data_IF_871987085220
#
_entry.id   IF_871987085220
#
_cell.length_a   1.000
_cell.length_b   1.000
_cell.length_c   1.000
_cell.angle_alpha   90.00
_cell.angle_beta   90.00
_cell.angle_gamma   90.00
#
_symmetry.space_group_name_H-M   'P 1'
#
loop_
_entity.id
_entity.type
_entity.pdbx_description
1 polymer ?
#
# COMPACT_ATOMS: atom_id res chain seq x y z
N UNK A 1 42.07 -24.47 -21.55
CA UNK A 1 41.15 -23.54 -21.59
C UNK A 1 40.00 -23.30 -20.56
N UNK A 2 40.38 -23.02 -19.91
CA UNK A 2 39.14 -22.60 -18.63
C UNK A 2 38.33 -21.41 -19.41
N UNK A 3 36.71 -21.82 -18.83
CA UNK A 3 36.27 -20.32 -18.91
C UNK A 3 36.30 -20.13 -18.13
N UNK A 4 36.69 -18.30 -18.32
CA UNK A 4 36.13 -17.64 -16.70
C UNK A 4 34.43 -17.34 -16.90
N UNK A 5 34.30 -17.49 -16.26
CA UNK A 5 32.72 -17.08 -15.53
C UNK A 5 32.86 -15.86 -15.18
N UNK A 6 31.97 -14.94 -15.96
CA UNK A 6 32.06 -13.11 -15.92
C UNK A 6 31.24 -13.45 -14.13
N UNK A 7 32.25 -12.76 -13.12
CA UNK A 7 31.73 -12.14 -12.27
C UNK A 7 30.70 -11.40 -12.26
N UNK A 8 29.58 -11.81 -10.85
CA UNK A 8 28.87 -11.46 -10.89
C UNK A 8 28.72 -9.67 -10.89
N UNK A 9 28.20 -8.76 -11.81
CA UNK A 9 27.07 -7.91 -11.83
C UNK A 9 26.30 -7.75 -10.89
N UNK A 10 27.06 -7.55 -9.42
CA UNK A 10 25.84 -7.25 -8.19
C UNK A 10 24.55 -6.46 -8.77
N UNK A 11 23.56 -7.31 -8.66
CA UNK A 11 22.08 -7.08 -8.55
C UNK A 11 21.75 -5.98 -8.50
N UNK A 12 21.51 -4.51 -9.09
CA UNK A 12 21.61 -3.90 -8.72
C UNK A 12 20.01 -3.49 -7.55
N UNK A 13 20.51 -2.77 -6.17
CA UNK A 13 19.54 -2.97 -4.93
C UNK A 13 17.76 -2.72 -5.37
N UNK A 14 16.91 -3.29 -5.37
CA UNK A 14 15.27 -3.25 -5.51
C UNK A 14 15.27 -1.94 -5.30
N UNK A 15 14.42 -0.34 -5.77
CA UNK A 15 14.52 0.47 -5.22
C UNK A 15 12.72 0.34 -4.20
N UNK A 16 13.24 1.32 -2.72
CA UNK A 16 12.18 1.22 -2.15
C UNK A 16 10.73 1.85 -2.72
N UNK A 17 9.67 1.35 -2.77
CA UNK A 17 8.34 1.71 -2.77
C UNK A 17 7.54 2.06 -1.83
N UNK A 18 7.16 3.38 -1.92
CA UNK A 18 5.65 4.29 -1.63
C UNK A 18 5.23 4.26 -2.17
N UNK A 19 3.78 3.65 -2.13
CA UNK A 19 2.20 3.82 -2.94
C UNK A 19 1.78 4.76 -1.77
N UNK A 20 0.63 5.57 -2.56
CA UNK A 20 -0.20 5.89 -2.00
C UNK A 20 -1.82 6.10 -3.10
N UNK A 21 -2.59 5.79 -2.17
CA UNK A 21 -4.32 5.37 -2.73
C UNK A 21 -5.55 5.65 -2.10
N UNK A 22 -6.68 6.19 -2.66
CA UNK A 22 -7.68 7.05 -2.38
C UNK A 22 -8.06 5.98 -1.48
N UNK A 23 -8.43 4.67 -1.84
CA UNK A 23 -9.65 3.85 -0.97
C UNK A 23 -8.69 2.59 -0.44
N UNK A 24 -8.81 1.46 0.45
CA UNK A 24 -8.43 0.28 0.26
C UNK A 24 -9.27 -0.79 -0.87
N UNK A 25 -8.38 -1.46 -1.45
CA UNK A 25 -8.48 -2.02 -2.91
C UNK A 25 -7.35 -1.25 -3.83
N UNK A 26 -7.57 -0.21 -3.66
CA UNK A 26 -7.17 0.58 -5.02
C UNK A 26 -5.85 -0.05 -4.98
N UNK A 27 -4.61 -0.44 -4.10
CA UNK A 27 -3.37 -0.88 -3.93
C UNK A 27 -3.44 -2.80 -4.95
N UNK A 28 -4.85 -2.89 -4.24
CA UNK A 28 -4.52 -4.23 -4.91
C UNK A 28 -5.00 -3.95 -6.38
N UNK A 29 -5.66 -3.23 -6.50
CA UNK A 29 -6.65 -3.69 -7.72
C UNK A 29 -5.29 -2.92 -9.19
N UNK A 30 -4.89 -1.65 -8.95
CA UNK A 30 -4.03 -0.98 -9.59
C UNK A 30 -2.07 -1.11 -9.28
N UNK A 31 -1.95 -2.11 -8.72
CA UNK A 31 -0.52 -1.74 -8.39
C UNK A 31 -0.06 -3.30 -7.46
N UNK A 32 -1.15 -3.99 -7.55
CA UNK A 32 -0.49 -5.45 -6.58
C UNK A 32 0.25 -6.20 -7.39
N UNK A 33 0.69 -6.28 -8.08
CA UNK A 33 1.88 -6.82 -8.71
C UNK A 33 3.17 -6.09 -8.58
N UNK A 34 3.28 -4.95 -8.94
CA UNK A 34 4.34 -3.95 -8.60
C UNK A 34 4.49 -4.33 -6.88
N UNK A 35 3.98 -3.91 -6.21
CA UNK A 35 3.75 -4.50 -4.82
C UNK A 35 4.39 -5.23 -4.60
N UNK A 36 4.12 -6.83 -4.78
CA UNK A 36 4.41 -7.66 -4.54
C UNK A 36 5.73 -8.29 -5.58
N UNK A 37 5.63 -8.38 -6.74
CA UNK A 37 7.21 -7.96 -7.11
C UNK A 37 8.49 -7.02 -6.12
N UNK A 38 8.10 -6.01 -5.60
CA UNK A 38 9.54 -5.27 -4.77
C UNK A 38 9.37 -5.94 -4.01
N UNK A 39 8.45 -6.53 -3.15
CA UNK A 39 8.55 -7.29 -1.52
C UNK A 39 9.23 -8.41 -1.67
N UNK A 40 9.19 -8.79 -2.76
CA UNK A 40 9.19 -10.72 -2.92
C UNK A 40 10.97 -10.28 -3.49
N UNK A 41 11.22 -9.18 -3.89
CA UNK A 41 12.63 -8.53 -4.27
C UNK A 41 13.67 -8.31 -2.88
N UNK A 42 13.12 -8.36 -1.87
CA UNK A 42 13.54 -7.73 -0.73
C UNK A 42 13.88 -5.65 -0.37
N UNK A 43 12.98 -5.30 -1.61
CA UNK A 43 13.05 -3.82 -1.42
C UNK A 43 12.14 -3.28 -0.39
N UNK A 44 12.03 -2.31 0.40
CA UNK A 44 11.20 -2.17 1.43
C UNK A 44 10.32 -1.78 0.73
N UNK A 45 8.66 -1.64 1.21
CA UNK A 45 7.64 -1.28 0.79
C UNK A 45 6.53 -0.84 1.62
N UNK A 46 5.73 0.06 1.62
CA UNK A 46 4.71 0.73 1.87
C UNK A 46 3.70 1.40 1.35
N UNK A 47 2.56 0.75 2.10
CA UNK A 47 1.24 1.55 1.42
C UNK A 47 0.57 2.45 2.47
N UNK A 48 -0.28 3.60 2.35
CA UNK A 48 -0.64 4.61 2.46
C UNK A 48 -2.16 4.87 2.08
N UNK A 49 -3.10 5.08 2.23
CA UNK A 49 -4.86 4.87 2.29
C UNK A 49 -4.99 5.74 2.94
N UNK A 50 -5.52 6.91 2.04
CA UNK A 50 -6.07 7.85 2.18
C UNK A 50 -7.47 8.38 2.92
N UNK A 51 -8.76 7.43 2.66
CA UNK A 51 -9.96 7.00 3.51
C UNK A 51 -9.71 5.92 3.88
N UNK A 52 -11.31 5.22 5.33
CA UNK A 52 -11.35 4.56 5.78
C UNK A 52 -10.35 4.52 7.33
N UNK A 53 -10.78 4.47 8.26
CA UNK A 53 -10.27 4.37 9.58
C UNK A 53 -9.88 2.66 10.03
N UNK A 54 -8.41 2.37 10.89
CA UNK A 54 -8.19 1.53 10.69
C UNK A 54 -8.81 -0.10 11.14
N UNK A 55 -9.85 0.56 12.01
CA UNK A 55 -10.47 0.01 13.00
C UNK A 55 -11.85 -0.26 12.25
N UNK A 56 -12.26 -0.56 11.01
CA UNK A 56 -13.46 -0.65 10.22
C UNK A 56 -12.75 -2.34 9.63
N UNK A 57 -14.25 -2.51 9.13
CA UNK A 57 -14.05 -3.36 8.25
C UNK A 57 -13.12 -4.00 7.19
N UNK A 58 -13.19 -2.79 6.13
CA UNK A 58 -12.37 -2.19 4.93
C UNK A 58 -10.78 -2.44 5.30
N UNK A 59 -10.46 -1.80 6.60
CA UNK A 59 -9.21 -2.12 7.07
C UNK A 59 -8.67 -3.06 7.76
N UNK A 60 -9.52 -4.05 8.06
CA UNK A 60 -9.13 -5.36 8.42
C UNK A 60 -8.64 -6.07 6.81
N UNK A 61 -10.02 -5.97 5.78
CA UNK A 61 -9.87 -6.61 4.49
C UNK A 61 -8.15 -5.71 3.66
N UNK A 62 -7.84 -4.68 3.97
CA UNK A 62 -6.54 -3.78 3.27
C UNK A 62 -5.33 -4.17 4.31
N UNK A 63 -5.11 -4.43 5.46
CA UNK A 63 -4.06 -5.18 6.72
C UNK A 63 -3.61 -6.26 5.96
N UNK A 64 -5.07 -7.34 5.66
CA UNK A 64 -4.90 -8.83 5.24
C UNK A 64 -4.19 -9.13 3.66
N UNK A 65 -4.79 -7.93 2.64
CA UNK A 65 -4.54 -8.00 1.19
C UNK A 65 -2.94 -7.37 1.42
N UNK A 66 -2.62 -6.42 2.07
CA UNK A 66 -0.88 -6.49 2.26
C UNK A 66 -0.62 -7.32 2.65
N UNK A 67 -0.87 -8.08 3.79
CA UNK A 67 -0.18 -9.05 4.52
C UNK A 67 0.21 -10.79 3.13
N UNK A 68 -0.76 -10.85 2.40
CA UNK A 68 -0.71 -11.53 1.01
C UNK A 68 0.16 -10.97 0.32
N UNK A 69 0.34 -9.59 -0.09
CA UNK A 69 1.04 -9.16 -1.08
C UNK A 69 2.50 -9.18 -0.64
N UNK A 70 2.85 -9.06 0.88
CA UNK A 70 4.24 -8.99 1.38
C UNK A 70 4.38 -7.57 1.79
N UNK A 71 3.63 -6.03 1.66
CA UNK A 71 3.38 -5.21 0.87
C UNK A 71 3.24 -4.10 2.62
N UNK A 72 3.92 -5.12 3.65
CA UNK A 72 3.98 -4.32 5.07
C UNK A 72 2.51 -4.07 5.50
N UNK A 73 2.77 -3.50 6.88
CA UNK A 73 1.22 -2.92 7.18
C UNK A 73 0.65 -2.32 7.16
N UNK A 74 -0.57 -1.73 6.61
CA UNK A 74 -1.19 0.03 6.06
C UNK A 74 -0.90 0.83 6.86
N UNK A 75 -0.49 2.30 6.54
CA UNK A 75 -0.67 3.17 7.02
C UNK A 75 -1.83 4.32 6.68
N UNK A 76 -2.98 4.10 7.38
CA UNK A 76 -4.57 4.45 6.87
C UNK A 76 -4.59 6.03 7.62
N UNK A 77 -4.84 7.25 6.82
CA UNK A 77 -4.91 8.79 7.23
C UNK A 77 -6.12 8.94 7.73
N UNK A 78 -7.27 7.48 7.75
CA UNK A 78 -8.47 8.23 8.33
C UNK A 78 -9.51 9.18 7.90
N UNK A 79 -9.39 9.56 6.74
CA UNK A 79 -10.46 10.37 6.03
C UNK A 79 -11.62 9.12 5.98
N UNK A 80 -12.64 10.38 5.85
CA UNK A 80 -14.48 9.76 5.80
C UNK A 80 -13.85 9.65 4.20
N UNK A 81 -14.54 8.52 3.63
CA UNK A 81 -14.96 8.40 2.22
C UNK A 81 -15.70 8.93 1.85
N UNK A 82 -15.85 9.39 0.37
CA UNK A 82 -16.78 10.76 -0.31
C UNK A 82 -18.42 9.78 0.07
N UNK A 83 -19.04 10.48 0.51
CA UNK A 83 -20.54 10.31 0.62
C UNK A 83 -20.54 8.94 1.96
N UNK A 84 -19.63 8.57 2.29
CA UNK A 84 -19.69 6.84 3.59
C UNK A 84 -19.04 8.16 4.79
N UNK A 85 -19.56 8.56 5.57
CA UNK A 85 -18.87 9.18 6.75
C UNK A 85 -18.69 8.26 7.85
N UNK A 86 -19.47 6.77 7.68
CA UNK A 86 -19.22 5.52 8.98
C UNK A 86 -17.70 5.14 8.72
N UNK A 87 -17.32 5.28 7.12
CA UNK A 87 -16.06 4.76 6.83
C UNK A 87 -14.52 5.69 7.76
N UNK A 88 -14.59 6.50 8.37
CA UNK A 88 -13.95 7.04 9.67
C UNK A 88 -14.61 7.68 10.74
N UNK A 89 -15.12 6.64 11.98
CA UNK A 89 -16.18 7.14 12.80
C UNK A 89 -15.55 7.78 13.88
N UNK A 90 -14.14 7.78 13.50
CA UNK A 90 -13.22 8.42 14.44
C UNK A 90 -12.57 9.85 14.23
N UNK A 91 -12.65 9.51 12.67
CA UNK A 91 -11.70 10.25 11.66
C UNK A 91 -11.81 11.31 11.68
N UNK A 92 -11.22 12.40 10.73
CA UNK A 92 -10.87 13.67 10.27
C UNK A 92 -11.76 13.69 9.35
N UNK A 93 -12.79 14.23 9.25
CA UNK A 93 -14.20 14.88 8.27
C UNK A 93 -13.11 15.78 7.54
N UNK A 94 -12.48 15.45 6.31
CA UNK A 94 -11.85 16.43 5.42
C UNK A 94 -12.83 17.71 5.38
N UNK A 95 -12.22 19.25 5.87
CA UNK A 95 -12.68 20.33 5.65
C UNK A 95 -13.59 20.17 4.50
N UNK A 96 -12.70 20.02 3.02
CA UNK A 96 -12.69 20.29 1.99
C UNK A 96 -13.83 19.13 1.24
N UNK A 97 -14.44 18.22 1.84
CA UNK A 97 -15.73 17.45 1.83
C UNK A 97 -16.67 17.71 2.26
N UNK A 98 -16.64 18.66 2.96
CA UNK A 98 -18.15 19.47 3.33
C UNK A 98 -18.32 20.54 2.22
N UNK A 99 -19.19 19.75 0.91
CA UNK A 99 -19.72 20.58 -0.21
C UNK A 99 -20.92 21.11 0.28
N UNK A 100 -21.26 21.28 1.34
CA UNK A 100 -22.44 22.64 1.92
C UNK A 100 -22.38 24.33 0.98
#
# INVERSE_FOLDING_TARGET
MTVESLEGGAAMPVPSLLAVFAHPDDESLSAGGVLAQHAAAGARTAVVTATWAADTHRGAELAEALRILGAGEPRMLGYADAHVPQSAPTGRISPWLDNR
#
